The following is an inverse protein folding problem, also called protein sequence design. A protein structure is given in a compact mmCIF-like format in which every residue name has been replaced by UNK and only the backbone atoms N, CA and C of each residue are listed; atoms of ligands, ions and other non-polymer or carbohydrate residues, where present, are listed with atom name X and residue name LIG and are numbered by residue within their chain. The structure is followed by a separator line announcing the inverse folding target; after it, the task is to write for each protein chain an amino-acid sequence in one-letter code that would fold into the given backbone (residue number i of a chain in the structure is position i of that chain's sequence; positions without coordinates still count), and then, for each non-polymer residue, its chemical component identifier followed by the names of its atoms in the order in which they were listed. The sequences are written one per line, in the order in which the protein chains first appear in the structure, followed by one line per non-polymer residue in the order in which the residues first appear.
data_IF_787842667997
#
_entry.id   IF_787842667997
#
_cell.length_a   1.000
_cell.length_b   1.000
_cell.length_c   1.000
_cell.angle_alpha   90.00
_cell.angle_beta   90.00
_cell.angle_gamma   90.00
#
_symmetry.space_group_name_H-M   'P 1'
#
loop_
_entity.id
_entity.type
_entity.pdbx_description
1 polymer ?
#
# COMPACT_ATOMS: atom_id res chain seq x y z
N UNK A 1 2.17 -3.28 32.09
CA UNK A 1 2.65 -3.52 30.73
C UNK A 1 3.16 -2.27 30.11
N UNK A 2 4.68 -1.98 29.60
CA UNK A 2 3.77 -0.22 29.08
C UNK A 2 4.47 -0.91 27.77
N UNK A 3 2.58 -0.20 26.97
CA UNK A 3 2.46 -0.77 25.58
C UNK A 3 3.60 0.75 24.79
N UNK A 4 4.47 0.22 24.03
CA UNK A 4 5.48 1.05 23.36
C UNK A 4 4.14 1.30 21.97
N UNK A 5 4.11 2.41 21.99
CA UNK A 5 3.48 3.43 20.54
C UNK A 5 4.83 3.19 19.72
N UNK A 6 3.91 2.93 18.47
CA UNK A 6 4.94 3.29 16.97
C UNK A 6 4.51 3.59 16.60
N UNK A 7 5.67 4.72 15.59
CA UNK A 7 5.13 5.99 14.55
C UNK A 7 5.79 5.19 13.35
N UNK A 8 4.97 4.87 12.73
CA UNK A 8 5.49 4.59 11.16
C UNK A 8 5.97 5.97 10.02
N UNK A 9 6.83 6.14 10.13
CA UNK A 9 7.67 7.57 9.48
C UNK A 9 8.16 6.85 7.76
N UNK A 10 7.22 7.67 7.10
CA UNK A 10 7.39 7.33 5.32
C UNK A 10 8.30 8.38 4.75
N UNK A 11 9.46 8.71 4.91
CA UNK A 11 10.32 9.67 4.26
C UNK A 11 10.78 9.77 2.76
N UNK A 12 10.34 8.43 1.77
CA UNK A 12 10.35 8.03 0.46
C UNK A 12 9.07 7.39 0.17
N UNK A 13 9.28 6.15 -0.03
CA UNK A 13 8.22 5.42 -0.38
C UNK A 13 7.44 4.47 0.49
N UNK A 14 6.61 3.89 0.29
CA UNK A 14 5.76 2.54 1.27
C UNK A 14 4.66 2.29 0.27
N UNK A 15 5.33 1.30 -0.26
CA UNK A 15 4.18 0.41 -1.58
C UNK A 15 4.34 -1.09 -1.00
N UNK A 16 3.41 -1.31 -1.45
CA UNK A 16 2.37 -2.81 -1.44
C UNK A 16 2.70 -3.43 0.05
N UNK A 17 3.43 -4.59 0.37
CA UNK A 17 3.40 -4.59 1.74
C UNK A 17 3.79 -3.93 2.21
N UNK A 18 4.83 -2.77 2.21
CA UNK A 18 5.27 -2.17 3.11
C UNK A 18 4.21 -0.98 3.73
N UNK A 19 3.18 -0.50 2.45
CA UNK A 19 2.24 0.16 3.11
C UNK A 19 1.24 -0.67 3.68
N UNK A 20 0.70 -2.17 3.77
CA UNK A 20 0.36 -2.82 4.62
C UNK A 20 1.23 -2.91 6.26
N UNK A 21 2.27 -2.87 6.06
CA UNK A 21 3.02 -2.95 7.42
C UNK A 21 3.10 -1.41 7.96
N UNK A 22 2.71 -0.38 7.49
CA UNK A 22 2.63 0.89 8.03
C UNK A 22 1.26 0.74 8.89
N UNK A 23 -0.25 0.09 8.16
CA UNK A 23 -0.98 0.68 8.77
C UNK A 23 -1.38 -0.30 10.23
N UNK A 24 -0.05 -0.70 10.84
CA UNK A 24 0.27 -1.61 12.14
C UNK A 24 0.72 -0.70 12.82
N UNK A 25 1.39 0.67 12.38
CA UNK A 25 1.56 1.63 13.31
C UNK A 25 0.81 2.26 14.17
N UNK A 26 0.95 2.83 15.58
CA UNK A 26 -0.16 3.72 16.18
C UNK A 26 -0.35 5.17 15.68
N UNK A 27 0.83 5.75 15.01
CA UNK A 27 0.42 6.60 14.12
C UNK A 27 1.67 6.54 12.63
N UNK A 28 1.13 7.59 11.77
CA UNK A 28 2.02 7.00 10.75
C UNK A 28 1.86 9.35 10.34
N UNK A 29 3.32 9.31 10.20
CA UNK A 29 3.98 10.48 9.34
C UNK A 29 4.51 10.33 7.70
N UNK A 30 4.14 11.35 7.32
CA UNK A 30 4.51 11.47 5.84
C UNK A 30 5.48 12.39 5.53
N UNK A 31 6.90 11.98 4.94
CA UNK A 31 7.52 14.01 4.63
C UNK A 31 6.38 14.01 3.70
N UNK A 32 6.65 15.57 3.25
CA UNK A 32 5.68 15.99 1.94
C UNK A 32 6.31 15.48 0.64
N UNK A 33 7.13 14.43 0.37
CA UNK A 33 8.05 13.97 -1.01
C UNK A 33 7.20 12.73 -0.95
N UNK A 34 6.88 11.87 0.14
CA UNK A 34 6.36 10.83 0.11
C UNK A 34 5.01 10.21 -0.13
N UNK A 35 5.18 8.76 -0.45
CA UNK A 35 4.07 8.35 -1.29
C UNK A 35 4.06 6.88 -0.75
N UNK A 36 2.66 6.38 -0.61
CA UNK A 36 2.03 5.40 -0.54
C UNK A 36 1.67 4.45 -1.69
N UNK A 37 2.18 2.99 -1.93
CA UNK A 37 1.34 2.86 -3.08
C UNK A 37 0.20 1.20 -2.28
N UNK A 38 -1.14 1.29 -2.94
CA UNK A 38 -1.56 0.30 -2.49
C UNK A 38 -2.28 -0.36 -3.61
N UNK A 39 -1.89 -1.97 -3.86
CA UNK A 39 -2.14 -2.99 -4.96
C UNK A 39 -2.70 -4.00 -4.49
N UNK A 40 -3.73 -4.94 -5.80
CA UNK A 40 -3.89 -6.14 -5.04
C UNK A 40 -2.29 -7.29 -4.97
N UNK A 41 -2.68 -8.05 -4.18
CA UNK A 41 -1.59 -9.27 -3.97
C UNK A 41 -1.85 -9.84 -5.62
N UNK A 42 0.07 -10.01 -5.57
CA UNK A 42 -0.23 -10.81 -6.95
C UNK A 42 0.55 -11.64 -6.44
N UNK A 43 0.71 -13.30 -7.30
CA UNK A 43 1.39 -14.18 -7.16
C UNK A 43 2.23 -15.12 -8.68
N UNK A 44 2.79 -15.94 -8.26
CA UNK A 44 3.47 -16.71 -9.67
C UNK A 44 2.77 -18.01 -9.31
N UNK A 45 2.44 -19.00 -10.41
CA UNK A 45 1.99 -20.12 -10.50
C UNK A 45 2.09 -21.16 -11.47
N UNK A 46 2.99 -22.77 -11.34
CA UNK A 46 2.78 -22.95 -12.18
C UNK A 46 1.73 -24.48 -11.88
N UNK A 47 1.28 -24.66 -12.74
CA UNK A 47 -0.02 -26.07 -11.89
C UNK A 47 -0.78 -26.50 -13.11
N UNK A 48 -1.62 -27.42 -12.70
CA UNK A 48 -2.88 -28.17 -13.45
C UNK A 48 -4.19 -27.10 -12.81
N UNK A 49 -5.49 -27.08 -13.18
CA UNK A 49 -6.74 -26.09 -12.94
C UNK A 49 -6.71 -26.26 -11.79
N UNK A 50 -6.68 -26.96 -10.94
CA UNK A 50 -7.37 -27.55 -9.43
C UNK A 50 -6.24 -26.35 -8.92
N UNK A 51 -4.79 -26.26 -9.50
CA UNK A 51 -4.07 -25.76 -8.51
C UNK A 51 -3.88 -24.16 -9.16
N UNK A 52 -4.55 -23.84 -10.01
CA UNK A 52 -4.71 -22.43 -10.19
C UNK A 52 -6.03 -21.99 -9.45
N UNK A 53 -6.90 -22.56 -9.21
CA UNK A 53 -8.17 -22.27 -8.91
C UNK A 53 -7.86 -21.90 -7.02
N UNK A 54 -7.23 -23.33 -6.60
CA UNK A 54 -6.76 -23.16 -5.13
C UNK A 54 -6.06 -21.75 -4.53
N UNK A 55 -5.04 -21.39 -5.96
CA UNK A 55 -4.22 -19.71 -5.67
C UNK A 55 -5.45 -18.66 -5.91
N UNK A 56 -6.00 -19.09 -6.66
CA UNK A 56 -7.13 -17.87 -7.13
C UNK A 56 -8.18 -17.48 -5.68
N UNK A 57 -8.54 -18.55 -4.82
CA UNK A 57 -9.27 -18.69 -3.25
C UNK A 57 -7.97 -18.43 -2.40
N UNK A 58 -6.69 -18.69 -2.37
CA UNK A 58 -5.95 -17.66 -1.74
C UNK A 58 -5.71 -15.97 -1.51
N UNK A 59 -5.91 -15.86 -3.02
CA UNK A 59 -5.36 -14.40 -3.43
C UNK A 59 -6.62 -13.86 -3.21
N UNK A 60 -7.76 -14.03 -3.05
CA UNK A 60 -9.11 -13.42 -2.46
C UNK A 60 -9.26 -13.13 -1.21
N UNK A 61 -8.74 -14.55 -0.65
CA UNK A 61 -8.37 -14.45 1.02
C UNK A 61 -7.57 -13.15 1.30
N UNK A 62 -6.44 -13.00 0.72
CA UNK A 62 -5.61 -12.00 0.84
C UNK A 62 -5.77 -10.68 0.62
N UNK A 63 -6.49 -10.30 -0.59
CA UNK A 63 -6.82 -9.38 -0.53
C UNK A 63 -8.00 -8.90 -0.02
N UNK A 64 -8.90 -9.67 0.94
CA UNK A 64 -10.11 -9.26 1.72
C UNK A 64 -8.93 -8.86 3.50
N UNK A 65 -7.81 -9.56 2.78
CA UNK A 65 -7.31 -9.29 5.10
C UNK A 65 -6.61 -7.86 4.65
N UNK A 66 -6.01 -7.68 3.74
CA UNK A 66 -5.06 -6.34 3.74
C UNK A 66 -6.41 -5.47 3.43
N UNK A 67 -7.34 -5.63 2.80
CA UNK A 67 -8.30 -4.27 2.93
C UNK A 67 -8.83 -4.27 4.03
N UNK A 68 -9.27 -4.91 4.99
CA UNK A 68 -9.47 -5.21 6.01
C UNK A 68 -8.56 -4.12 7.33
N UNK A 69 -6.96 -4.47 7.11
CA UNK A 69 -6.17 -3.82 7.32
C UNK A 69 -5.99 -2.29 6.86
N UNK A 70 -6.45 -1.84 6.04
CA UNK A 70 -6.51 -0.39 5.11
C UNK A 70 -7.63 0.16 5.99
N UNK A 71 -8.70 -0.83 6.09
CA UNK A 71 -9.71 -0.09 6.56
C UNK A 71 -10.13 0.54 8.11
N UNK A 72 -8.91 -0.84 8.75
CA UNK A 72 -8.53 0.08 10.25
C UNK A 72 -7.82 1.40 10.26
N UNK A 73 -7.47 2.05 9.31
CA UNK A 73 -6.88 3.30 9.34
C UNK A 73 -7.12 4.22 8.45
N UNK A 74 -8.27 4.15 7.83
CA UNK A 74 -8.93 5.08 7.03
C UNK A 74 -9.62 6.39 7.97
N UNK A 75 -9.87 7.24 6.78
CA UNK A 75 -11.01 8.68 8.11
C UNK A 75 -12.10 8.15 8.32
N UNK A 76 -12.53 8.94 8.60
CA UNK A 76 -14.50 9.07 9.06
C UNK A 76 -14.44 9.40 7.75
N UNK A 77 -16.19 8.56 7.19
CA UNK A 77 -16.34 8.57 5.81
C UNK A 77 -15.96 8.03 4.64
N UNK A 78 -14.67 7.62 4.84
CA UNK A 78 -14.29 6.12 3.72
C UNK A 78 -14.75 5.21 3.51
N UNK A 79 -14.83 4.59 2.46
CA UNK A 79 -15.84 3.20 2.51
C UNK A 79 -14.96 2.60 2.02
N UNK A 80 -15.66 1.07 2.10
CA UNK A 80 -14.42 -0.27 1.97
C UNK A 80 -14.50 -0.05 0.14
N UNK A 81 -15.86 0.20 -0.36
CA UNK A 81 -15.32 0.05 -1.41
C UNK A 81 -14.51 1.32 -2.07
N UNK A 82 -14.51 2.15 -1.83
CA UNK A 82 -13.51 3.05 -1.98
C UNK A 82 -12.20 2.82 -2.06
N UNK A 83 -11.45 2.03 -0.81
CA UNK A 83 -10.29 1.61 -0.41
C UNK A 83 -10.62 0.35 -1.64
N UNK A 84 -11.06 -0.41 -2.11
CA UNK A 84 -11.31 -2.13 -3.23
C UNK A 84 -11.15 -0.78 -4.01
N UNK A 85 -11.70 -0.17 -4.72
CA UNK A 85 -11.20 0.75 -5.89
C UNK A 85 -10.10 1.08 -6.21
N UNK A 86 -9.47 1.82 -5.14
CA UNK A 86 -8.15 2.05 -4.88
C UNK A 86 -6.55 1.37 -5.24
N UNK A 87 -7.22 -0.46 -4.71
CA UNK A 87 -6.50 -1.57 -4.36
C UNK A 87 -6.44 -1.97 -6.11
N UNK A 88 -7.53 -2.25 -6.38
CA UNK A 88 -7.73 -2.68 -7.93
C UNK A 88 -7.50 -1.99 -8.61
N UNK A 89 -7.34 -0.75 -8.88
CA UNK A 89 -6.31 0.04 -9.84
C UNK A 89 -4.95 0.71 -9.60
N UNK A 90 -4.29 -0.43 -8.61
CA UNK A 90 -2.78 -0.19 -8.38
C UNK A 90 -2.64 1.48 -7.96
N UNK A 91 -3.01 2.03 -6.63
CA UNK A 91 -2.93 3.49 -6.85
C UNK A 91 -1.76 4.13 -5.81
N UNK A 92 -0.90 4.80 -6.70
CA UNK A 92 0.21 5.73 -5.95
C UNK A 92 -0.81 7.01 -5.37
N UNK A 93 -0.08 7.21 -4.33
CA UNK A 93 -0.72 8.51 -3.60
C UNK A 93 0.25 9.00 -2.97
N UNK A 94 0.32 10.14 -2.98
CA UNK A 94 1.16 11.48 -2.47
C UNK A 94 0.85 11.77 -0.66
N UNK A 95 1.64 12.09 -0.26
CA UNK A 95 1.38 12.25 1.28
C UNK A 95 -0.05 13.54 1.23
N UNK A 96 -0.34 14.05 0.19
CA UNK A 96 -1.76 14.91 0.32
C UNK A 96 -2.83 14.08 0.35
N UNK A 97 -3.01 12.91 -0.85
CA UNK A 97 -3.48 12.25 -1.24
C UNK A 97 -3.93 10.74 -0.36
N UNK A 98 -3.04 10.36 0.17
CA UNK A 98 -2.79 9.41 1.09
C UNK A 98 -3.57 10.21 2.52
N UNK A 99 -3.82 11.20 3.08
CA UNK A 99 -4.32 12.03 4.19
C UNK A 99 -5.52 12.31 4.12
N UNK A 100 -6.16 12.21 2.39
CA UNK A 100 -7.59 12.36 2.31
C UNK A 100 -8.27 10.93 2.66
N UNK A 101 -7.64 9.89 2.90
CA UNK A 101 -7.66 8.08 2.63
C UNK A 101 -7.58 7.96 4.08
N UNK A 102 -6.36 8.11 4.65
CA UNK A 102 -5.91 7.64 5.96
C UNK A 102 -5.47 8.34 7.11
N UNK A 103 -5.49 8.44 7.98
CA UNK A 103 -5.31 8.92 9.18
C UNK A 103 -3.65 8.38 9.33
N UNK A 104 -3.23 10.13 8.51
CA UNK A 104 -1.49 10.11 8.11
C UNK A 104 -1.42 11.53 8.76
N UNK A 105 -0.17 12.24 9.24
CA UNK A 105 0.30 13.06 9.72
C UNK A 105 1.31 13.57 8.36
N UNK A 106 1.20 14.70 7.70
CA UNK A 106 2.49 15.19 7.28
C UNK A 106 3.06 16.23 7.53
N UNK A 107 4.47 15.94 7.33
CA UNK A 107 5.71 16.89 8.00
C UNK A 107 6.10 17.45 6.70
N UNK A 108 6.80 18.65 7.13
CA UNK A 108 8.02 18.92 5.84
C UNK A 108 9.04 18.75 6.34
N UNK A 109 9.58 17.82 5.56
CA UNK A 109 11.32 17.26 6.11
C UNK A 109 12.07 17.84 4.01
N UNK A 110 13.29 17.74 4.45
CA UNK A 110 14.00 17.66 3.01
C UNK A 110 13.96 16.25 2.51
N UNK A 111 12.83 16.47 1.03
CA UNK A 111 12.47 15.50 0.63
C UNK A 111 14.24 14.59 0.01
N UNK A 112 14.06 13.35 0.44
CA UNK A 112 14.37 12.11 -0.24
C UNK A 112 13.81 12.09 -1.56
N UNK A 113 12.98 12.96 -1.91
CA UNK A 113 12.07 12.38 -3.12
C UNK A 113 12.44 12.64 -4.82
N UNK A 114 13.64 12.86 -4.58
CA UNK A 114 14.10 13.12 -6.05
C UNK A 114 14.88 11.70 -6.37
N UNK A 115 14.54 10.43 -5.85
CA UNK A 115 15.13 8.90 -5.90
C UNK A 115 13.72 8.34 -6.02
N UNK A 116 12.43 9.09 -5.28
CA UNK A 116 11.48 8.51 -5.80
C UNK A 116 10.97 8.47 -7.08
N UNK A 117 10.47 9.30 -7.78
CA UNK A 117 10.35 9.96 -9.27
C UNK A 117 10.90 8.54 -10.11
N UNK A 118 12.28 8.26 -9.70
CA UNK A 118 12.91 7.81 -10.99
C UNK A 118 12.90 6.27 -10.54
N UNK A 119 12.81 5.72 -9.27
CA UNK A 119 12.10 4.57 -8.78
C UNK A 119 11.02 3.74 -9.06
N UNK A 120 10.13 5.29 -9.39
CA UNK A 120 8.26 4.59 -9.51
C UNK A 120 8.65 4.13 -11.33
N UNK A 121 9.50 5.30 -11.77
CA UNK A 121 9.16 5.12 -13.43
C UNK A 121 9.70 3.76 -13.71
N UNK A 122 11.13 3.17 -12.91
CA UNK A 122 11.76 2.09 -13.00
C UNK A 122 10.69 0.64 -12.90
N UNK A 123 10.29 0.82 -11.55
CA UNK A 123 9.27 -0.38 -10.93
C UNK A 123 7.92 -0.85 -12.29
N UNK A 124 7.17 0.47 -12.59
CA UNK A 124 6.47 0.30 -13.44
C UNK A 124 6.92 -0.37 -14.65
N UNK A 125 8.21 0.03 -15.30
CA UNK A 125 9.00 -0.70 -16.26
C UNK A 125 9.09 -2.02 -15.99
N UNK A 126 9.56 -2.56 -14.89
CA UNK A 126 9.67 -3.97 -14.30
C UNK A 126 8.75 -4.83 -14.31
N UNK A 127 7.93 -4.74 -13.61
CA UNK A 127 5.89 -5.24 -13.60
C UNK A 127 5.64 -5.52 -15.24
N UNK A 128 5.78 -4.52 -16.15
CA UNK A 128 4.93 -4.81 -17.36
C UNK A 128 6.01 -5.92 -18.37
N UNK A 129 6.99 -6.14 -17.80
CA UNK A 129 8.56 -6.95 -18.46
C UNK A 129 8.25 -8.55 -17.85
N UNK A 130 7.99 -8.51 -16.88
CA UNK A 130 7.14 -10.16 -15.87
C UNK A 130 5.97 -10.72 -16.53
N UNK A 131 5.40 -9.70 -17.30
CA UNK A 131 4.17 -10.53 -18.08
C UNK A 131 4.41 -11.16 -19.40
N UNK A 132 5.69 -12.17 -19.51
CA UNK A 132 5.49 -13.15 -20.88
C UNK A 132 5.99 -14.19 -20.39
#
# INVERSE_FOLDING_TARGET
MLFRSKTGIVDGMAASIASVILMACDSIVMSSGAQIMIHKPLSWAYGNADDFQRLISELDKCQKSITDIYMGRVKEGVTEEQVTDLINAETWMTAEEAKEIFDVQIEERPAVAACVGWMMENFKKADRKSVV
#
